data_IF_352414026264
#
_entry.id   IF_352414026264
#
_cell.length_a   1.000
_cell.length_b   1.000
_cell.length_c   1.000
_cell.angle_alpha   90.00
_cell.angle_beta   90.00
_cell.angle_gamma   90.00
#
_symmetry.space_group_name_H-M   'P 1'
#
loop_
_entity.id
_entity.type
_entity.pdbx_description
1 polymer ?
#
# COMPACT_ATOMS: atom_id res chain seq x y z
N UNK A 1 -13.92 -16.01 7.57
CA UNK A 1 -14.81 -15.69 6.45
C UNK A 1 -15.29 -17.01 5.95
N UNK A 2 -16.55 -17.42 6.40
CA UNK A 2 -17.35 -18.63 6.61
C UNK A 2 -18.50 -18.45 5.64
N UNK A 3 -18.94 -17.01 4.76
CA UNK A 3 -20.28 -17.15 4.54
C UNK A 3 -20.12 -16.97 2.84
N UNK A 4 -19.30 -16.75 2.29
CA UNK A 4 -19.06 -15.98 0.76
C UNK A 4 -18.03 -17.30 0.09
N UNK A 5 -18.37 -18.34 -0.65
CA UNK A 5 -16.95 -18.66 -1.43
C UNK A 5 -16.45 -18.27 -2.48
N UNK A 6 -17.36 -16.94 -3.14
CA UNK A 6 -17.03 -16.50 -4.04
C UNK A 6 -16.03 -15.08 -4.05
N UNK A 7 -16.37 -14.36 -2.77
CA UNK A 7 -15.67 -13.30 -2.04
C UNK A 7 -14.05 -14.27 -1.60
N UNK A 8 -13.85 -15.14 -1.06
CA UNK A 8 -12.79 -15.58 -0.91
C UNK A 8 -11.45 -16.12 -1.78
N UNK A 9 -12.47 -16.85 -2.83
CA UNK A 9 -11.58 -16.57 -4.25
C UNK A 9 -11.06 -15.45 -4.77
N UNK A 10 -11.75 -14.24 -4.87
CA UNK A 10 -11.43 -13.18 -5.43
C UNK A 10 -9.73 -12.53 -4.81
N UNK A 11 -10.21 -12.70 -3.15
CA UNK A 11 -9.37 -12.64 -2.31
C UNK A 11 -7.47 -13.44 -2.42
N UNK A 12 -8.22 -14.32 -2.89
CA UNK A 12 -6.84 -15.79 -3.04
C UNK A 12 -6.58 -14.98 -4.33
N UNK A 13 -7.02 -15.03 -5.22
CA UNK A 13 -6.98 -14.18 -6.70
C UNK A 13 -5.66 -12.77 -6.36
N UNK A 14 -6.43 -11.80 -5.55
CA UNK A 14 -5.67 -10.76 -5.52
C UNK A 14 -4.25 -11.12 -4.50
N UNK A 15 -4.08 -12.20 -3.49
CA UNK A 15 -3.19 -12.48 -2.79
C UNK A 15 -2.09 -12.92 -3.60
N UNK A 16 -2.42 -14.05 -4.88
CA UNK A 16 -1.34 -14.61 -6.12
C UNK A 16 -1.02 -13.61 -6.62
N UNK A 17 -2.03 -12.88 -7.25
CA UNK A 17 -1.43 -11.57 -8.63
C UNK A 17 -0.21 -10.69 -7.71
N UNK A 18 -0.24 -10.24 -6.32
CA UNK A 18 0.28 -9.40 -5.57
C UNK A 18 1.87 -10.41 -5.36
N UNK A 19 1.68 -11.65 -5.05
CA UNK A 19 2.74 -12.47 -5.24
C UNK A 19 3.51 -12.65 -6.33
N UNK A 20 3.09 -12.73 -7.36
CA UNK A 20 3.66 -12.91 -8.50
C UNK A 20 3.77 -11.86 -9.24
N UNK A 21 3.65 -10.66 -9.02
CA UNK A 21 3.95 -8.73 -9.30
C UNK A 21 5.65 -8.86 -8.87
N UNK A 22 5.73 -9.59 -7.43
CA UNK A 22 7.14 -9.65 -6.05
C UNK A 22 7.87 -10.58 -6.92
N UNK A 23 7.86 -11.40 -7.14
CA UNK A 23 8.46 -12.44 -7.49
C UNK A 23 9.51 -12.59 -9.10
N UNK A 24 8.24 -11.49 -10.20
CA UNK A 24 8.77 -11.21 -11.50
C UNK A 24 9.85 -10.00 -11.46
N UNK A 25 9.66 -8.72 -9.84
CA UNK A 25 10.45 -7.75 -9.92
C UNK A 25 11.63 -8.34 -9.39
N UNK A 26 11.56 -9.19 -8.63
CA UNK A 26 12.94 -9.99 -7.66
C UNK A 26 13.87 -10.54 -9.00
N UNK A 27 13.50 -11.34 -9.73
CA UNK A 27 14.26 -11.97 -10.63
C UNK A 27 14.67 -10.70 -11.64
N UNK A 28 14.09 -9.61 -11.91
CA UNK A 28 14.64 -9.02 -12.61
C UNK A 28 15.45 -7.63 -11.25
N UNK A 29 16.15 -8.33 -10.49
CA UNK A 29 16.96 -7.61 -9.73
C UNK A 29 16.30 -6.51 -8.78
N UNK A 30 15.25 -5.98 -8.75
CA UNK A 30 14.76 -5.33 -8.16
C UNK A 30 14.98 -5.26 -6.72
N UNK A 31 15.00 -4.46 -5.86
CA UNK A 31 14.79 -4.63 -4.31
C UNK A 31 13.61 -3.74 -3.67
N UNK A 32 12.75 -4.99 -3.74
CA UNK A 32 11.37 -3.98 -2.42
C UNK A 32 12.04 -3.24 -1.04
N UNK A 33 10.67 -2.10 -1.05
CA UNK A 33 11.26 -1.00 -0.04
C UNK A 33 9.85 -0.45 0.52
N UNK A 34 9.90 -0.59 1.94
CA UNK A 34 8.95 0.59 2.58
C UNK A 34 9.18 1.74 2.79
N UNK A 35 8.12 2.74 2.02
CA UNK A 35 8.50 4.04 2.07
C UNK A 35 7.32 4.80 3.16
N UNK A 36 8.06 6.01 3.90
CA UNK A 36 6.69 7.06 4.87
C UNK A 36 5.19 6.83 4.69
N UNK A 37 4.50 6.41 4.72
CA UNK A 37 2.91 6.39 4.56
C UNK A 37 2.71 7.90 5.29
N UNK A 38 3.17 8.58 6.02
CA UNK A 38 2.58 9.52 6.44
C UNK A 38 4.08 10.82 6.37
N UNK A 39 3.65 11.71 5.69
CA UNK A 39 4.63 13.01 4.57
C UNK A 39 4.27 13.98 5.13
N UNK A 40 4.69 14.87 4.86
CA UNK A 40 5.44 16.37 5.63
C UNK A 40 4.60 17.22 4.40
N UNK A 41 4.85 16.55 2.79
CA UNK A 41 4.28 17.12 2.22
C UNK A 41 3.50 16.27 1.21
N UNK A 42 2.31 16.72 0.42
CA UNK A 42 1.44 15.51 -0.24
C UNK A 42 2.20 15.78 -1.78
N UNK A 43 2.05 14.85 -2.34
CA UNK A 43 3.18 14.81 -3.86
C UNK A 43 3.09 13.31 -4.65
N UNK A 44 3.11 13.51 -5.69
CA UNK A 44 3.49 12.24 -6.35
C UNK A 44 1.70 11.03 -7.01
N UNK A 45 0.99 12.46 -6.54
CA UNK A 45 -0.07 12.12 -7.84
C UNK A 45 -1.01 13.42 -7.82
N UNK A 46 -1.60 13.90 -8.57
CA UNK A 46 -2.94 15.07 -8.82
C UNK A 46 -3.92 14.55 -8.15
N UNK A 47 -4.43 14.48 -6.42
CA UNK A 47 -5.20 13.76 -5.91
C UNK A 47 -5.74 14.80 -4.78
N UNK A 48 -6.64 14.64 -4.20
CA UNK A 48 -7.03 15.17 -2.52
C UNK A 48 -6.66 14.10 -1.22
N UNK A 49 -5.92 14.73 -1.16
CA UNK A 49 -5.03 13.80 0.31
C UNK A 49 -5.88 14.04 1.57
N UNK A 50 -5.57 13.04 2.13
CA UNK A 50 -5.87 12.84 3.56
C UNK A 50 -4.68 13.88 4.48
N UNK A 51 -4.90 14.54 5.71
CA UNK A 51 -4.88 15.20 6.73
C UNK A 51 -5.15 14.68 8.20
N UNK A 52 -3.88 14.70 8.60
CA UNK A 52 -3.67 14.05 10.29
C UNK A 52 -2.81 15.03 10.56
N UNK A 53 -2.76 15.28 12.72
CA UNK A 53 -1.76 15.66 13.02
C UNK A 53 -1.19 14.93 13.80
N UNK A 54 0.46 15.23 13.96
CA UNK A 54 0.86 14.30 15.34
C UNK A 54 1.57 15.52 16.18
N UNK A 55 0.60 14.97 17.00
CA UNK A 55 0.82 15.66 18.68
C UNK A 55 2.29 16.00 19.15
N UNK A 56 2.89 15.21 19.25
CA UNK A 56 4.20 15.57 20.16
C UNK A 56 4.94 15.96 18.76
N UNK A 57 4.99 16.31 17.43
CA UNK A 57 5.40 17.28 16.96
C UNK A 57 5.22 18.24 16.48
N UNK A 58 3.88 18.40 17.02
CA UNK A 58 3.01 19.87 16.36
C UNK A 58 2.97 20.23 15.48
N UNK A 59 2.95 19.12 14.25
CA UNK A 59 2.79 19.11 12.96
C UNK A 59 1.35 18.50 12.53
N UNK A 60 0.99 18.96 10.58
CA UNK A 60 0.53 17.97 10.21
C UNK A 60 0.88 17.25 9.56
N UNK A 61 0.64 16.14 9.17
CA UNK A 61 1.09 14.89 7.79
C UNK A 61 -0.10 14.79 7.03
N UNK A 62 0.63 14.14 6.10
CA UNK A 62 -0.31 14.09 5.04
C UNK A 62 -0.17 12.52 4.46
#
# INVERSE_FOLDING_TARGET
>A
MIANPEVLDVIRKRAKMISEIRKIMESLSYVEVDTPVLQEAAGGAEARPFVTYHNSLERKLF
#
